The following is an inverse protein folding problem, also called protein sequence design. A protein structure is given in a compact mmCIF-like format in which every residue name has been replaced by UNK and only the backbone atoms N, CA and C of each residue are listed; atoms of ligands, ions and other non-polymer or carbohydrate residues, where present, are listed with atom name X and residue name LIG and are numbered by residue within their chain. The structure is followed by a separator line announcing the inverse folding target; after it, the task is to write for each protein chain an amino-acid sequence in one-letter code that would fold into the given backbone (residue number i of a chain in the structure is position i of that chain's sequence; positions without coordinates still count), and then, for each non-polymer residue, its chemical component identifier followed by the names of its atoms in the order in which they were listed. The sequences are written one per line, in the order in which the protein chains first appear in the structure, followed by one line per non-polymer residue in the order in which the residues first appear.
data_IF_626966928840
#
_entry.id   IF_626966928840
#
_cell.length_a   1.000
_cell.length_b   1.000
_cell.length_c   1.000
_cell.angle_alpha   90.00
_cell.angle_beta   90.00
_cell.angle_gamma   90.00
#
_symmetry.space_group_name_H-M   'P 1'
#
loop_
_entity.id
_entity.type
_entity.pdbx_description
1 polymer ?
#
# COMPACT_ATOMS: atom_id res chain seq x y z
N UNK A 1 4.28 4.11 -8.50
CA UNK A 1 2.98 5.50 -8.93
C UNK A 1 2.13 5.61 -7.88
N UNK A 2 1.85 6.56 -7.27
CA UNK A 2 1.26 7.28 -6.15
C UNK A 2 0.08 7.84 -6.23
N UNK A 3 -1.06 6.83 -6.21
CA UNK A 3 -2.26 7.07 -6.48
C UNK A 3 -3.10 8.01 -5.25
N UNK A 4 -2.92 9.30 -5.41
CA UNK A 4 -3.83 10.40 -4.30
C UNK A 4 -5.15 10.49 -5.40
N UNK A 5 -6.08 10.01 -4.87
CA UNK A 5 -7.53 10.90 -4.92
C UNK A 5 -8.08 11.82 -4.06
N UNK A 6 -8.04 12.56 -4.79
CA UNK A 6 -8.45 14.26 -4.34
C UNK A 6 -9.69 14.89 -5.26
N UNK A 7 -10.81 15.14 -4.16
CA UNK A 7 -12.41 15.39 -5.03
C UNK A 7 -12.38 16.78 -5.19
N UNK A 8 -12.38 17.05 -6.30
CA UNK A 8 -13.32 18.45 -6.79
C UNK A 8 -12.90 19.45 -6.79
N UNK A 9 -12.71 20.10 -8.25
CA UNK A 9 -12.83 21.63 -8.86
C UNK A 9 -11.83 22.37 -9.27
N UNK A 10 -11.36 22.16 -10.48
CA UNK A 10 -10.73 23.30 -11.04
C UNK A 10 -8.94 23.40 -11.50
N UNK A 11 -8.69 23.07 -12.41
CA UNK A 11 -7.17 23.19 -13.04
C UNK A 11 -6.15 23.19 -12.67
N UNK A 12 -5.48 21.55 -13.66
CA UNK A 12 -4.23 21.39 -13.87
C UNK A 12 -3.03 21.35 -12.26
N UNK A 13 -2.34 20.87 -12.47
CA UNK A 13 -1.70 20.19 -12.95
C UNK A 13 -1.35 18.23 -12.50
N UNK A 14 -1.26 17.42 -13.82
CA UNK A 14 -0.78 15.86 -12.71
C UNK A 14 -1.85 14.78 -11.88
N UNK A 15 -2.48 15.26 -12.46
CA UNK A 15 -3.77 13.99 -12.57
C UNK A 15 -4.93 13.96 -13.52
N UNK A 16 -5.14 13.36 -14.51
CA UNK A 16 -6.25 13.19 -15.43
C UNK A 16 -7.23 12.55 -13.93
N UNK A 17 -7.67 13.77 -13.16
CA UNK A 17 -8.53 13.54 -12.45
C UNK A 17 -10.07 14.18 -13.36
N UNK A 18 -10.47 13.17 -13.94
CA UNK A 18 -11.57 12.43 -14.73
C UNK A 18 -11.29 11.60 -15.11
N UNK A 19 -11.44 10.28 -14.28
CA UNK A 19 -11.51 8.95 -14.85
C UNK A 19 -12.79 9.12 -14.43
N UNK A 20 -13.45 9.69 -16.34
CA UNK A 20 -15.07 9.02 -16.40
C UNK A 20 -14.97 7.80 -16.17
N UNK A 21 -15.63 7.47 -14.81
CA UNK A 21 -16.40 6.36 -14.83
C UNK A 21 -17.19 5.68 -15.68
N UNK A 22 -16.43 5.19 -16.95
CA UNK A 22 -17.01 4.00 -17.61
C UNK A 22 -17.22 2.78 -17.18
N UNK A 23 -18.25 2.97 -16.61
CA UNK A 23 -19.38 1.99 -16.11
C UNK A 23 -20.05 1.18 -17.37
N UNK A 24 -19.23 0.50 -17.67
CA UNK A 24 -19.32 -0.71 -18.97
C UNK A 24 -20.68 -0.80 -19.39
N UNK A 25 -21.26 0.15 -19.84
CA UNK A 25 -22.77 0.04 -20.07
C UNK A 25 -22.34 -0.85 -21.65
N UNK A 26 -21.58 0.10 -22.03
CA UNK A 26 -21.01 -0.90 -23.73
C UNK A 26 -19.42 -0.97 -23.97
N UNK A 27 -18.81 -1.72 -24.74
CA UNK A 27 -17.37 -2.29 -24.78
C UNK A 27 -17.14 -0.91 -25.86
N UNK A 28 -18.60 -0.63 -26.56
CA UNK A 28 -18.26 0.39 -27.64
C UNK A 28 -17.99 1.79 -27.32
N UNK A 29 -18.62 2.05 -26.36
CA UNK A 29 -18.40 3.50 -26.04
C UNK A 29 -16.82 3.59 -25.39
N UNK A 30 -16.62 2.62 -24.73
CA UNK A 30 -15.03 2.16 -24.14
C UNK A 30 -14.20 2.06 -25.19
N UNK A 31 -14.62 1.73 -26.37
CA UNK A 31 -13.58 1.71 -27.31
C UNK A 31 -13.69 3.45 -28.12
N UNK A 32 -14.85 3.97 -27.74
CA UNK A 32 -15.00 5.41 -28.61
C UNK A 32 -13.72 6.54 -27.66
N UNK A 33 -14.38 6.12 -26.62
CA UNK A 33 -13.44 7.36 -25.71
C UNK A 33 -11.89 6.96 -25.65
N UNK A 34 -11.15 5.46 -25.68
CA UNK A 34 -10.24 5.22 -25.99
C UNK A 34 -9.50 5.87 -27.02
N UNK A 35 -9.96 6.25 -27.99
CA UNK A 35 -9.31 6.27 -29.49
C UNK A 35 -9.35 7.83 -29.31
N UNK A 36 -10.36 8.21 -28.66
CA UNK A 36 -10.60 9.66 -28.77
C UNK A 36 -9.67 10.49 -27.78
N UNK A 37 -9.02 9.78 -26.69
CA UNK A 37 -7.94 9.88 -25.82
C UNK A 37 -6.94 9.97 -26.16
N UNK A 38 -6.16 8.57 -26.67
CA UNK A 38 -5.11 8.45 -27.54
C UNK A 38 -4.83 9.43 -29.01
N UNK A 39 -5.89 9.64 -29.33
CA UNK A 39 -5.76 10.61 -30.32
C UNK A 39 -5.55 11.69 -30.23
N UNK A 40 -5.96 12.55 -28.97
CA UNK A 40 -5.20 14.17 -28.03
C UNK A 40 -3.48 14.07 -27.57
N UNK A 41 -3.46 12.44 -27.14
CA UNK A 41 -2.03 12.26 -27.15
C UNK A 41 -1.78 10.58 -26.67
N UNK A 42 -0.64 10.03 -27.17
CA UNK A 42 -0.38 8.83 -26.83
C UNK A 42 -0.21 8.44 -25.26
N UNK A 43 0.32 9.52 -24.64
CA UNK A 43 1.00 9.83 -23.30
C UNK A 43 0.04 9.76 -22.07
N UNK A 44 -1.57 10.07 -22.93
CA UNK A 44 -2.52 9.87 -21.85
C UNK A 44 -2.89 8.57 -21.82
N UNK A 45 -3.14 8.35 -19.71
CA UNK A 45 -3.61 6.96 -19.91
C UNK A 45 -5.11 7.03 -19.73
N UNK A 46 -5.43 5.47 -19.99
CA UNK A 46 -7.21 5.64 -19.99
C UNK A 46 -7.10 4.33 -18.90
N UNK A 47 -8.11 4.92 -17.88
CA UNK A 47 -7.95 3.84 -16.74
C UNK A 47 -9.41 3.25 -16.93
N UNK A 48 -10.07 1.61 -17.16
CA UNK A 48 -11.12 1.25 -16.45
C UNK A 48 -11.23 1.22 -15.18
N UNK A 49 -13.23 1.73 -14.92
CA UNK A 49 -13.21 1.26 -13.20
C UNK A 49 -14.06 0.35 -13.27
N UNK A 50 -14.28 -0.71 -13.52
CA UNK A 50 -15.43 -2.01 -13.38
C UNK A 50 -15.54 -2.05 -11.69
N UNK A 51 -14.47 -2.54 -10.70
CA UNK A 51 -14.45 -2.49 -9.13
C UNK A 51 -14.67 -3.87 -9.07
N UNK A 52 -15.03 -4.88 -10.03
CA UNK A 52 -14.18 -6.18 -10.56
C UNK A 52 -13.86 -6.51 -11.29
N UNK A 53 -13.48 -8.05 -11.74
CA UNK A 53 -12.90 -8.56 -12.69
C UNK A 53 -14.07 -8.36 -14.17
N UNK A 54 -13.43 -7.88 -15.08
CA UNK A 54 -14.63 -7.59 -16.47
C UNK A 54 -13.93 -8.83 -17.18
N UNK A 55 -14.94 -8.85 -18.06
CA UNK A 55 -14.50 -9.94 -19.64
C UNK A 55 -13.03 -9.65 -20.32
N UNK A 56 -11.84 -10.12 -20.94
CA UNK A 56 -11.10 -10.37 -21.14
C UNK A 56 -10.90 -9.13 -22.35
N UNK A 57 -11.96 -8.61 -22.94
CA UNK A 57 -12.49 -7.93 -24.04
C UNK A 57 -11.91 -6.49 -23.53
N UNK A 58 -11.84 -5.81 -22.40
CA UNK A 58 -11.92 -4.78 -21.83
C UNK A 58 -10.82 -4.42 -21.75
N UNK A 59 -9.24 -5.51 -21.81
CA UNK A 59 -8.42 -5.28 -21.76
C UNK A 59 -7.13 -5.80 -22.87
N UNK A 60 -7.96 -6.41 -24.07
CA UNK A 60 -6.85 -6.79 -25.07
C UNK A 60 -7.37 -5.99 -26.36
N UNK A 61 -8.54 -5.15 -25.79
CA UNK A 61 -8.95 -4.15 -27.23
C UNK A 61 -8.41 -3.06 -26.79
N UNK A 62 -8.61 -2.06 -27.22
CA UNK A 62 -8.28 -0.81 -26.90
C UNK A 62 -9.28 0.16 -26.50
N UNK A 63 -9.66 -0.56 -25.21
CA UNK A 63 -10.38 0.29 -24.35
C UNK A 63 -10.22 0.82 -23.00
N UNK A 64 -9.27 0.24 -22.52
CA UNK A 64 -8.31 0.67 -21.41
C UNK A 64 -6.88 0.34 -21.08
N UNK A 65 -6.21 1.04 -20.29
CA UNK A 65 -4.76 0.70 -20.43
C UNK A 65 -4.11 0.23 -19.27
N UNK A 66 -5.37 0.16 -17.89
CA UNK A 66 -5.37 -0.60 -17.07
C UNK A 66 -6.77 -0.72 -16.05
N UNK A 67 -7.17 -1.54 -15.46
CA UNK A 67 -8.39 -1.58 -14.74
C UNK A 67 -8.04 -1.50 -13.51
N UNK A 68 -9.40 -1.24 -13.39
CA UNK A 68 -9.75 -1.54 -11.27
C UNK A 68 -10.66 -2.68 -11.30
N UNK A 69 -9.80 -3.68 -11.12
CA UNK A 69 -10.37 -5.58 -11.21
C UNK A 69 -10.68 -5.61 -9.30
N UNK A 70 -10.64 -4.91 -8.61
CA UNK A 70 -10.89 -5.17 -7.48
C UNK A 70 -11.77 -3.65 -6.87
N UNK A 71 -12.56 -3.54 -6.68
CA UNK A 71 -12.84 -2.09 -5.13
C UNK A 71 -14.19 -2.78 -4.43
N UNK A 72 -12.95 -2.84 -2.64
CA UNK A 72 -14.20 -3.50 -1.80
C UNK A 72 -13.42 -3.51 -0.53
N UNK A 73 -14.39 -3.70 0.62
CA UNK A 73 -13.42 -3.55 2.04
C UNK A 73 -12.35 -5.21 2.32
N UNK A 74 -11.52 -4.77 3.19
CA UNK A 74 -10.42 -5.52 3.62
C UNK A 74 -10.98 -7.29 3.83
N UNK A 75 -12.09 -6.89 4.37
CA UNK A 75 -12.89 -8.22 5.15
C UNK A 75 -12.94 -9.34 3.20
N UNK A 76 -13.64 -8.31 2.44
CA UNK A 76 -14.07 -9.40 0.96
C UNK A 76 -12.64 -9.27 0.07
N UNK A 77 -11.86 -8.43 0.16
CA UNK A 77 -10.05 -8.17 -0.53
C UNK A 77 -9.17 -10.07 -0.02
N UNK A 78 -9.23 -10.40 1.08
CA UNK A 78 -8.57 -11.63 1.44
C UNK A 78 -9.31 -12.92 0.71
N UNK A 79 -10.37 -12.82 0.25
CA UNK A 79 -11.11 -14.09 -0.66
C UNK A 79 -10.56 -13.93 -2.28
N UNK A 80 -10.19 -12.30 -2.50
CA UNK A 80 -10.17 -12.37 -4.06
C UNK A 80 -8.85 -13.16 -4.99
N UNK A 81 -9.10 -13.48 -5.85
CA UNK A 81 -8.91 -14.68 -6.79
C UNK A 81 -8.46 -13.85 -8.40
N UNK A 82 -7.24 -13.60 -8.51
CA UNK A 82 -7.19 -13.36 -9.95
C UNK A 82 -7.63 -14.35 -10.61
N UNK A 83 -8.46 -14.27 -12.03
CA UNK A 83 -9.15 -14.83 -13.11
C UNK A 83 -7.75 -14.99 -13.76
N UNK A 84 -7.53 -16.30 -14.65
CA UNK A 84 -6.55 -17.04 -15.45
C UNK A 84 -5.69 -16.05 -16.80
N UNK A 85 -6.71 -15.86 -17.76
CA UNK A 85 -6.77 -14.64 -18.27
C UNK A 85 -5.79 -13.31 -18.38
N UNK A 86 -5.82 -12.83 -16.71
CA UNK A 86 -4.96 -11.41 -15.82
C UNK A 86 -3.50 -12.01 -16.24
N UNK A 87 -3.13 -13.42 -15.95
CA UNK A 87 -1.19 -13.66 -16.28
C UNK A 87 -1.02 -13.46 -17.74
N UNK A 88 -2.04 -13.24 -18.74
CA UNK A 88 -1.42 -13.09 -20.35
C UNK A 88 -0.49 -11.59 -20.02
N UNK A 89 -0.86 -10.71 -18.84
CA UNK A 89 -0.71 -9.21 -19.06
C UNK A 89 0.44 -8.59 -17.87
N UNK A 90 1.04 -7.55 -18.14
CA UNK A 90 2.09 -7.10 -17.13
C UNK A 90 0.76 -6.58 -15.93
N UNK A 91 1.58 -7.09 -14.49
CA UNK A 91 0.70 -7.04 -13.46
C UNK A 91 0.25 -5.56 -13.47
N UNK A 92 0.92 -4.05 -13.50
CA UNK A 92 0.81 -2.92 -13.67
C UNK A 92 -0.71 -2.73 -14.51
N UNK A 93 -1.32 -3.73 -15.41
CA UNK A 93 -2.26 -3.40 -15.71
C UNK A 93 -3.83 -3.62 -14.77
N UNK A 94 -3.55 -4.03 -13.76
CA UNK A 94 -4.16 -4.09 -12.72
C UNK A 94 -4.33 -3.46 -11.19
N UNK A 95 -5.43 -2.80 -11.24
CA UNK A 95 -5.59 -1.89 -10.04
C UNK A 95 -6.34 -2.38 -8.90
N UNK A 96 -5.98 -2.35 -7.84
CA UNK A 96 -7.25 -2.76 -6.82
C UNK A 96 -7.23 -1.81 -5.56
N UNK A 97 -8.88 -1.45 -5.03
CA UNK A 97 -9.03 -0.21 -4.46
C UNK A 97 -9.52 -1.17 -2.92
N UNK A 98 -8.71 -0.80 -1.55
CA UNK A 98 -9.18 -2.18 -0.95
C UNK A 98 -9.20 -0.93 0.47
N UNK A 99 -10.48 -0.86 0.75
CA UNK A 99 -11.41 0.02 2.17
C UNK A 99 -11.01 -0.71 3.01
N UNK A 100 -11.66 -0.10 4.37
CA UNK A 100 -11.69 -0.60 5.84
C UNK A 100 -10.79 -1.37 5.87
N UNK A 101 -9.91 -0.98 5.97
CA UNK A 101 -8.23 -1.69 6.24
C UNK A 101 -7.51 -1.41 7.27
N UNK A 102 -7.20 -2.09 8.79
CA UNK A 102 -6.06 -1.81 9.48
C UNK A 102 -4.64 -1.14 8.82
N UNK A 103 -3.91 -0.63 9.64
CA UNK A 103 -2.09 -0.74 8.64
C UNK A 103 -1.44 -2.10 8.77
N UNK A 104 -2.15 -2.77 9.37
CA UNK A 104 -1.13 -4.12 9.20
C UNK A 104 -1.79 -5.19 8.44
N UNK A 105 -3.45 -4.47 8.26
CA UNK A 105 -3.94 -5.11 7.25
C UNK A 105 -3.51 -4.62 5.88
N UNK A 106 -3.19 -3.44 5.40
CA UNK A 106 -2.58 -2.69 4.64
C UNK A 106 -1.11 -3.62 5.14
N UNK A 107 -0.32 -3.68 5.12
CA UNK A 107 0.94 -4.43 4.63
C UNK A 107 0.90 -5.73 4.24
N UNK A 108 -0.50 -6.61 5.03
CA UNK A 108 -0.51 -7.58 4.20
C UNK A 108 -0.77 -8.08 3.06
N UNK A 109 -1.94 -6.97 2.38
CA UNK A 109 -2.25 -6.51 0.83
C UNK A 109 -1.28 -6.22 0.16
N UNK A 110 -0.34 -5.54 0.12
CA UNK A 110 0.99 -5.31 -0.09
C UNK A 110 2.15 -6.44 -0.13
N UNK A 111 1.61 -7.29 0.67
CA UNK A 111 2.70 -8.52 0.75
C UNK A 111 2.11 -9.34 -0.46
N UNK A 112 0.87 -9.42 -0.71
CA UNK A 112 -0.06 -10.52 -1.13
C UNK A 112 0.03 -10.07 -2.87
N UNK A 113 0.37 -8.71 -3.25
CA UNK A 113 0.52 -8.29 -4.48
C UNK A 113 0.96 -9.24 -5.77
N UNK A 114 1.68 -10.19 -5.92
CA UNK A 114 2.43 -11.43 -6.38
C UNK A 114 1.04 -12.09 -6.57
N UNK A 115 -0.01 -12.58 -5.64
CA UNK A 115 -0.17 -13.40 -5.23
C UNK A 115 -1.69 -13.04 -5.79
N UNK A 116 -2.51 -11.98 -6.15
CA UNK A 116 -3.33 -11.39 -6.27
C UNK A 116 -3.40 -10.52 -7.61
N UNK A 117 -1.85 -11.03 -8.32
CA UNK A 117 -1.40 -10.52 -9.72
C UNK A 117 -1.85 -8.79 -10.01
N UNK A 118 -1.38 -8.48 -9.01
CA UNK A 118 -1.71 -6.72 -9.58
C UNK A 118 -0.29 -5.84 -8.96
N UNK A 119 -0.64 -4.79 -9.90
CA UNK A 119 0.91 -3.96 -10.01
C UNK A 119 0.47 -2.53 -9.14
N UNK A 120 -0.96 -2.25 -8.91
CA UNK A 120 -1.02 -1.27 -8.14
C UNK A 120 -2.42 -0.75 -7.87
N UNK A 121 -1.91 -0.86 -5.80
CA UNK A 121 -2.54 -0.98 -4.89
C UNK A 121 -2.61 -0.09 -3.93
N UNK A 122 -4.06 0.64 -3.56
CA UNK A 122 -4.38 1.39 -3.02
C UNK A 122 -4.99 1.18 -1.78
N UNK A 123 -4.87 1.44 -0.45
CA UNK A 123 -5.48 0.66 0.60
C UNK A 123 -5.58 1.75 1.80
N UNK A 124 -7.08 1.89 1.97
CA UNK A 124 -7.44 3.29 3.37
C UNK A 124 -7.77 2.15 4.36
N UNK A 125 -8.09 3.08 5.40
CA UNK A 125 -8.86 2.75 6.88
C UNK A 125 -10.01 3.56 6.75
N UNK A 126 -10.12 4.24 6.07
CA UNK A 126 -11.56 4.97 5.60
C UNK A 126 -12.68 3.92 5.14
N UNK A 127 -14.35 4.05 5.13
CA UNK A 127 -14.88 3.36 4.94
C UNK A 127 -15.79 3.60 4.14
N UNK A 128 -17.30 3.24 3.60
CA UNK A 128 -18.53 3.47 2.89
C UNK A 128 -18.88 4.57 3.69
N UNK A 129 -20.16 5.36 3.62
CA UNK A 129 -20.30 5.48 1.89
C UNK A 129 -19.17 6.09 1.01
N UNK A 130 -18.37 6.72 1.59
CA UNK A 130 -17.15 7.46 0.91
C UNK A 130 -15.77 7.17 1.49
N UNK A 131 -14.87 6.19 1.14
CA UNK A 131 -13.63 5.95 1.63
C UNK A 131 -12.47 6.93 0.77
N UNK A 132 -12.60 7.95 0.18
CA UNK A 132 -11.69 9.23 -0.48
C UNK A 132 -12.13 10.22 -0.03
N UNK A 133 -12.44 10.68 0.79
CA UNK A 133 -12.44 12.25 1.59
C UNK A 133 -11.91 12.67 2.94
N UNK A 134 -10.72 11.09 3.35
CA UNK A 134 -9.65 11.36 3.62
C UNK A 134 -8.41 10.84 3.57
N UNK A 135 -7.01 11.13 3.94
CA UNK A 135 -6.31 10.26 3.67
C UNK A 135 -5.79 9.58 5.27
N UNK A 136 -5.65 7.95 4.68
CA UNK A 136 -5.70 7.25 5.60
C UNK A 136 -4.88 7.23 6.91
N UNK A 137 -5.12 7.14 8.11
CA UNK A 137 -3.69 7.37 9.12
C UNK A 137 -2.78 7.09 8.90
N UNK A 138 -2.15 5.83 8.40
CA UNK A 138 -1.20 5.15 7.43
C UNK A 138 -0.08 5.48 6.63
N UNK A 139 -0.58 6.96 5.83
CA UNK A 139 -0.66 7.28 4.85
C UNK A 139 0.50 7.14 3.91
N UNK A 140 1.35 7.99 4.87
CA UNK A 140 3.02 8.05 4.88
C UNK A 140 3.75 6.56 4.38
N UNK A 141 3.47 5.49 5.25
CA UNK A 141 3.92 3.57 5.69
C UNK A 141 2.86 3.55 4.25
N UNK A 142 1.64 3.29 3.72
CA UNK A 142 0.86 3.02 2.47
C UNK A 142 2.01 3.42 0.96
N UNK A 143 2.40 4.93 1.36
CA UNK A 143 3.48 5.06 0.27
C UNK A 143 5.14 3.97 0.09
N UNK A 144 5.11 4.12 1.56
CA UNK A 144 6.92 3.67 1.82
C UNK A 144 6.18 2.31 0.96
N UNK A 145 5.54 1.39 1.52
CA UNK A 145 4.76 0.10 0.78
C UNK A 145 4.75 0.11 -0.72
N UNK A 146 4.05 1.00 -1.17
CA UNK A 146 4.20 0.88 -2.92
C UNK A 146 5.24 1.23 -3.48
N UNK A 147 7.10 1.76 -2.57
CA UNK A 147 7.66 1.92 -3.55
C UNK A 147 8.88 0.87 -3.04
N UNK A 148 8.66 0.15 -2.06
CA UNK A 148 9.63 -0.87 -1.07
C UNK A 148 8.67 -1.83 -0.45
N UNK A 149 9.38 -3.09 -0.76
CA UNK A 149 8.92 -3.93 0.30
C UNK A 149 10.08 -4.40 1.33
N UNK A 150 9.04 -4.51 2.65
CA UNK A 150 10.09 -4.07 3.61
C UNK A 150 10.59 -5.89 4.20
N UNK A 151 11.93 -5.18 4.14
CA UNK A 151 12.56 -6.88 4.66
C UNK A 151 12.06 -6.85 6.66
N UNK A 152 12.87 -7.79 6.97
CA UNK A 152 12.61 -8.43 8.47
C UNK A 152 12.94 -7.32 9.17
N UNK A 153 14.21 -7.12 9.63
CA UNK A 153 14.86 -5.31 9.79
C UNK A 153 13.57 -4.12 10.05
N UNK A 154 12.99 -4.39 8.68
CA UNK A 154 12.36 -3.09 8.71
C UNK A 154 10.56 -2.93 8.96
N UNK A 155 10.09 -4.25 8.90
CA UNK A 155 8.97 -4.88 9.56
C UNK A 155 9.32 -4.61 11.03
N UNK A 156 10.08 -4.83 11.67
CA UNK A 156 10.44 -4.60 13.32
C UNK A 156 10.38 -3.48 13.44
N UNK A 157 11.41 -2.22 13.16
CA UNK A 157 11.15 -1.17 13.16
C UNK A 157 9.32 -0.31 12.73
N UNK A 158 8.90 -0.90 11.70
CA UNK A 158 7.69 -0.18 11.73
C UNK A 158 6.44 -0.91 12.40
N UNK A 159 6.47 -2.27 13.29
CA UNK A 159 5.29 -2.79 14.06
C UNK A 159 5.82 -1.73 15.27
N UNK A 160 7.40 -2.02 15.54
CA UNK A 160 7.58 -1.16 17.20
C UNK A 160 6.69 0.36 16.83
N UNK A 161 7.42 1.43 15.62
CA UNK A 161 6.34 2.58 15.35
C UNK A 161 5.09 2.30 15.96
N UNK A 162 4.40 1.84 15.08
CA UNK A 162 2.65 1.37 15.31
C UNK A 162 1.96 0.57 16.28
N UNK A 163 2.60 -0.11 17.09
CA UNK A 163 2.32 -1.05 17.98
C UNK A 163 2.56 0.08 19.42
N UNK A 164 4.12 0.51 19.39
CA UNK A 164 3.99 0.79 20.50
C UNK A 164 4.76 2.28 20.64
N UNK A 165 3.90 3.30 20.15
CA UNK A 165 4.01 4.59 20.15
C UNK A 165 4.26 5.37 21.20
N UNK A 166 4.40 4.83 23.08
CA UNK A 166 4.91 5.37 23.92
C UNK A 166 6.40 5.34 23.72
N UNK A 167 6.97 4.48 23.05
CA UNK A 167 8.55 4.16 23.60
C UNK A 167 8.98 4.78 22.06
N UNK A 168 7.92 4.15 21.13
CA UNK A 168 9.10 4.58 19.59
C UNK A 168 8.18 5.85 18.63
N UNK A 169 8.57 7.03 18.98
CA UNK A 169 8.21 8.32 18.37
C UNK A 169 8.70 9.04 18.26
N UNK A 170 8.62 10.05 17.20
CA UNK A 170 7.80 9.92 16.32
C UNK A 170 8.07 8.86 15.36
N UNK A 171 7.27 8.24 14.43
CA UNK A 171 7.48 6.95 13.11
C UNK A 171 8.18 7.61 12.29
N UNK A 172 8.41 6.52 11.49
CA UNK A 172 9.13 6.50 10.30
C UNK A 172 10.70 7.39 10.74
N UNK A 173 11.46 7.02 11.27
CA UNK A 173 12.47 8.19 11.68
C UNK A 173 13.82 7.31 10.70
N UNK A 174 14.56 8.31 10.37
CA UNK A 174 15.82 7.23 9.33
C UNK A 174 16.59 6.24 10.18
N UNK A 175 16.87 5.09 9.55
CA UNK A 175 17.78 3.91 10.11
C UNK A 175 18.98 4.89 9.95
N UNK A 176 20.13 4.76 11.01
CA UNK A 176 21.37 4.62 11.51
C UNK A 176 21.96 3.63 11.86
N UNK A 177 23.85 3.54 11.21
CA UNK A 177 24.67 2.53 11.42
C UNK A 177 25.58 3.37 12.12
N UNK A 178 25.73 2.36 13.38
CA UNK A 178 26.58 2.48 14.01
C UNK A 178 27.42 1.26 14.68
N UNK A 179 28.67 0.85 14.87
CA UNK A 179 29.55 -0.70 15.13
C UNK A 179 28.37 -1.57 14.97
N UNK A 180 28.23 -2.18 13.90
CA UNK A 180 27.51 -2.82 13.24
C UNK A 180 26.25 -3.11 13.90
N UNK A 181 25.37 -2.28 14.46
CA UNK A 181 23.98 -1.89 14.60
C UNK A 181 23.62 -1.09 13.21
N UNK A 182 22.00 -1.20 12.71
CA UNK A 182 21.35 -0.93 12.17
C UNK A 182 20.23 -0.33 13.39
N UNK A 183 19.82 0.50 13.49
CA UNK A 183 19.20 1.65 14.42
C UNK A 183 18.61 2.75 13.88
N UNK A 184 17.60 2.78 14.72
CA UNK A 184 16.46 4.21 15.22
C UNK A 184 16.65 4.83 16.51
N UNK A 185 16.83 6.09 16.57
CA UNK A 185 16.51 7.07 17.24
C UNK A 185 15.42 7.79 17.34
N UNK A 186 14.59 7.77 18.72
CA UNK A 186 13.29 8.32 18.82
C UNK A 186 13.26 9.55 19.64
N UNK A 187 13.81 10.37 19.23
CA UNK A 187 13.89 11.87 20.16
C UNK A 187 12.41 12.84 21.08
N UNK A 188 11.61 12.36 20.38
CA UNK A 188 10.63 12.17 21.61
C UNK A 188 10.56 11.22 22.75
N UNK A 189 10.41 9.96 22.56
CA UNK A 189 10.27 9.16 23.65
C UNK A 189 11.96 8.91 24.22
N UNK A 190 13.24 10.03 23.42
CA UNK A 190 15.10 9.35 23.86
C UNK A 190 15.05 7.88 23.87
N UNK A 191 14.26 7.46 23.13
CA UNK A 191 14.33 5.84 22.79
C UNK A 191 14.92 5.06 21.67
N UNK A 192 15.91 4.16 21.67
CA UNK A 192 16.44 3.38 20.79
C UNK A 192 16.48 1.98 20.10
N UNK A 193 15.92 1.57 19.16
CA UNK A 193 15.65 -0.20 18.87
C UNK A 193 16.51 0.15 17.78
N UNK A 194 17.15 -1.23 17.89
CA UNK A 194 18.17 -1.24 17.23
C UNK A 194 18.73 -2.94 16.75
N UNK A 195 19.19 -3.27 15.40
CA UNK A 195 19.35 -4.50 15.35
C UNK A 195 20.76 -4.99 15.11
N UNK A 196 21.65 -6.38 15.74
CA UNK A 196 22.77 -6.84 15.41
C UNK A 196 22.97 -8.26 15.32
N UNK A 197 23.70 -8.58 14.69
CA UNK A 197 23.67 -10.52 14.75
C UNK A 197 22.89 -10.97 14.58
N UNK A 198 21.60 -10.83 14.47
CA UNK A 198 20.26 -11.36 14.34
C UNK A 198 19.86 -11.21 15.30
N UNK A 199 20.10 -10.25 16.36
CA UNK A 199 19.54 -9.65 17.43
C UNK A 199 18.31 -8.39 17.89
N UNK A 200 17.56 -8.00 18.61
CA UNK A 200 17.25 -6.92 18.67
C UNK A 200 17.45 -6.48 20.35
N UNK A 201 17.29 -5.05 20.09
CA UNK A 201 18.10 -4.37 21.55
C UNK A 201 17.34 -3.05 21.52
N UNK A 202 17.08 -2.84 22.77
CA UNK A 202 16.83 -1.79 23.10
C UNK A 202 17.54 -0.47 24.28
N UNK A 203 17.65 0.12 24.18
CA UNK A 203 18.14 1.67 24.99
C UNK A 203 17.49 2.76 25.24
N UNK A 204 17.28 3.30 25.86
CA UNK A 204 17.20 4.63 26.33
C UNK A 204 15.83 4.61 27.57
N UNK A 205 15.36 6.38 27.91
CA UNK A 205 14.64 6.46 29.15
C UNK A 205 13.67 5.46 29.81
N UNK A 206 12.80 4.62 28.91
CA UNK A 206 11.87 3.59 29.12
C UNK A 206 12.67 2.50 29.38
N UNK A 207 13.88 2.36 29.08
CA UNK A 207 14.64 0.87 29.29
C UNK A 207 15.57 0.79 29.82
N UNK A 208 16.24 2.11 30.39
CA UNK A 208 17.84 1.95 31.28
C UNK A 208 18.88 2.66 30.63
N UNK A 209 19.83 2.84 31.20
CA UNK A 209 20.97 3.52 30.50
C UNK A 209 21.94 2.76 29.71
N UNK A 210 21.86 1.53 29.57
CA UNK A 210 22.71 0.17 28.85
C UNK A 210 21.64 -0.40 27.76
N UNK A 211 22.34 -0.53 26.80
CA UNK A 211 21.58 -1.83 25.93
C UNK A 211 21.76 -2.87 26.14
N UNK A 212 20.01 -3.20 26.02
CA UNK A 212 19.45 -4.80 26.45
C UNK A 212 18.85 -5.26 25.56
N UNK A 213 19.36 -6.19 25.40
CA UNK A 213 18.74 -7.61 24.50
C UNK A 213 17.38 -7.40 24.68
N UNK A 214 16.47 -7.79 23.85
CA UNK A 214 15.06 -8.39 23.52
C UNK A 214 14.94 -9.53 23.13
N UNK A 215 15.26 -10.06 21.97
CA UNK A 215 15.03 -11.29 21.92
C UNK A 215 16.09 -11.43 20.28
N UNK A 216 15.76 -12.69 19.28
CA UNK A 216 16.37 -12.55 18.13
C UNK A 216 15.41 -11.87 17.24
N UNK A 217 15.71 -11.49 16.32
CA UNK A 217 15.07 -11.02 15.17
C UNK A 217 13.29 -11.71 14.64
N UNK A 218 13.55 -13.21 14.68
CA UNK A 218 12.41 -13.84 14.17
C UNK A 218 11.42 -14.58 15.34
N UNK A 219 12.02 -14.48 17.13
CA UNK A 219 11.09 -14.36 18.09
C UNK A 219 10.38 -12.92 17.92
N UNK A 220 11.21 -11.62 17.69
CA UNK A 220 10.84 -10.50 18.17
C UNK A 220 9.58 -10.29 17.11
N UNK A 221 9.92 -10.66 15.38
CA UNK A 221 8.96 -10.23 14.51
C UNK A 221 7.37 -11.58 14.41
N UNK A 222 7.57 -12.42 15.29
CA UNK A 222 6.73 -13.03 15.37
C UNK A 222 6.04 -12.91 16.32
N UNK A 223 6.18 -12.05 17.52
CA UNK A 223 5.57 -11.41 18.55
C UNK A 223 4.71 -10.38 18.41
N UNK A 224 5.38 -9.33 17.56
CA UNK A 224 5.06 -8.09 16.83
C UNK A 224 3.98 -8.76 15.80
N UNK A 225 4.20 -9.73 14.69
CA UNK A 225 3.31 -9.65 13.85
C UNK A 225 1.93 -10.31 14.63
N UNK A 226 2.17 -11.18 15.25
CA UNK A 226 0.78 -11.77 16.77
C UNK A 226 -0.04 -10.53 17.25
N UNK A 227 0.66 -9.63 17.75
CA UNK A 227 0.11 -8.38 18.39
C UNK A 227 -0.49 -7.27 17.54
N UNK A 228 0.16 -7.12 16.54
CA UNK A 228 -0.61 -6.17 15.28
C UNK A 228 -1.99 -6.89 14.76
N UNK A 229 -2.17 -8.43 14.39
CA UNK A 229 -3.42 -9.38 14.21
C UNK A 229 -4.27 -9.62 15.10
N UNK A 230 -4.20 -8.86 16.24
CA UNK A 230 -4.84 -9.54 17.67
C UNK A 230 -5.89 -8.02 18.07
#
# INVERSE_FOLDING_TARGET
MVLLFTQYFGVCPFVLDETMRILFESFLAGFAIYNYIKNKGSHYSVTGDPGVVPDEIYLSKPVADNLVVFQGSMRNYVNFKPEQWQRNYPKDRFIHIVYSATWYQMMQAFSQTDINYVGNLYVTDDSLPNPYDSLPQYGELELKMATITPNKEQKIFIYAEQLFPQYFSPANVANQQFDGFTYRYYPTTNAYIGIKNGDVFVLGDAFGQSIRRIDTMENTLQILESTAGS
#
